data_IF_342901571068
#
_entry.id   IF_342901571068
#
_cell.length_a   1.000
_cell.length_b   1.000
_cell.length_c   1.000
_cell.angle_alpha   90.00
_cell.angle_beta   90.00
_cell.angle_gamma   90.00
#
_symmetry.space_group_name_H-M   'P 1'
#
loop_
_entity.id
_entity.type
_entity.pdbx_description
1 polymer ?
#
# COMPACT_ATOMS: atom_id res chain seq x y z
N UNK A 1 6.38 3.57 4.74
CA UNK A 1 6.72 2.57 5.95
C UNK A 1 5.22 1.94 6.04
N UNK A 2 5.91 0.42 6.71
CA UNK A 2 5.13 -0.84 6.86
C UNK A 2 5.62 -1.04 8.65
N UNK A 3 4.49 -1.03 9.27
CA UNK A 3 4.97 -2.13 10.64
C UNK A 3 3.64 -3.63 10.50
N UNK A 4 4.11 -4.51 11.43
CA UNK A 4 3.68 -5.61 11.17
C UNK A 4 3.82 -6.03 12.90
N UNK A 5 2.54 -6.00 13.30
CA UNK A 5 2.54 -6.60 15.00
C UNK A 5 2.41 -8.38 15.25
N UNK A 6 3.22 -8.69 15.24
CA UNK A 6 3.40 -10.44 15.77
C UNK A 6 3.18 -10.62 17.12
N UNK A 7 1.62 -10.79 17.38
CA UNK A 7 1.55 -11.34 18.64
C UNK A 7 2.52 -12.60 19.35
N UNK A 8 3.07 -12.48 20.93
CA UNK A 8 3.63 -13.32 20.98
C UNK A 8 2.60 -14.04 22.20
N UNK A 9 2.04 -15.13 22.26
CA UNK A 9 1.05 -16.12 22.67
C UNK A 9 1.70 -17.26 22.82
N UNK A 10 1.34 -17.71 24.63
CA UNK A 10 1.83 -19.23 24.40
C UNK A 10 1.00 -20.16 23.42
N UNK A 11 0.09 -20.22 23.52
CA UNK A 11 -0.40 -20.76 22.25
C UNK A 11 0.16 -20.64 20.31
N UNK A 12 0.98 -19.80 20.54
CA UNK A 12 1.61 -19.34 19.08
C UNK A 12 3.10 -19.79 19.32
N UNK A 13 3.65 -21.23 19.39
CA UNK A 13 4.88 -21.20 19.90
C UNK A 13 6.01 -21.01 18.82
N UNK A 14 5.34 -20.44 17.82
CA UNK A 14 6.38 -19.07 16.70
C UNK A 14 7.43 -18.42 17.07
N UNK A 15 7.35 -17.64 18.03
CA UNK A 15 8.23 -16.96 18.52
C UNK A 15 8.20 -16.73 20.05
N UNK A 16 9.60 -17.38 20.85
CA UNK A 16 10.03 -17.55 21.68
C UNK A 16 10.73 -16.00 22.49
N UNK A 17 10.37 -15.10 23.07
CA UNK A 17 11.28 -13.51 23.47
C UNK A 17 12.11 -13.87 24.39
N UNK A 18 13.03 -14.25 24.72
CA UNK A 18 14.09 -14.51 25.85
C UNK A 18 14.64 -13.18 26.70
N UNK A 19 15.05 -12.19 26.22
CA UNK A 19 14.99 -10.79 26.17
C UNK A 19 14.32 -9.54 25.22
N UNK A 20 13.94 -8.79 26.33
CA UNK A 20 13.19 -7.91 25.08
C UNK A 20 14.39 -6.67 24.74
N UNK A 21 13.81 -6.52 23.58
CA UNK A 21 15.03 -5.22 22.95
C UNK A 21 14.20 -4.69 21.55
N UNK A 22 15.31 -3.96 21.04
CA UNK A 22 15.18 -3.50 19.61
C UNK A 22 15.96 -3.39 18.95
N UNK A 23 16.55 -3.32 17.39
CA UNK A 23 17.94 -3.28 17.22
C UNK A 23 17.11 -3.33 15.70
N UNK A 24 17.87 -2.07 14.92
CA UNK A 24 17.58 -1.76 13.22
C UNK A 24 18.62 -2.49 12.22
N UNK A 25 17.87 -3.35 11.43
CA UNK A 25 18.95 -4.12 10.82
C UNK A 25 18.86 -3.89 9.67
N UNK A 26 20.41 -4.05 8.27
CA UNK A 26 19.82 -3.79 6.72
C UNK A 26 19.56 -4.95 6.74
N UNK A 27 18.10 -4.92 5.48
CA UNK A 27 16.64 -5.64 5.44
C UNK A 27 17.22 -6.21 4.58
N UNK A 28 18.31 -5.59 3.41
CA UNK A 28 18.81 -6.82 2.56
C UNK A 28 19.42 -7.74 2.86
N UNK A 29 20.32 -7.60 3.73
CA UNK A 29 21.20 -8.72 3.99
C UNK A 29 20.23 -9.01 5.07
N UNK A 30 19.59 -8.88 5.90
CA UNK A 30 18.26 -9.85 6.85
C UNK A 30 17.61 -10.79 6.15
N UNK A 31 17.51 -9.98 5.32
CA UNK A 31 16.20 -10.91 4.22
C UNK A 31 17.00 -11.93 3.57
N UNK A 32 18.00 -11.69 3.05
CA UNK A 32 18.74 -12.46 2.07
C UNK A 32 19.25 -14.07 2.73
N UNK A 33 19.80 -13.56 4.31
CA UNK A 33 20.45 -14.27 5.17
C UNK A 33 19.14 -15.37 5.60
N UNK A 34 17.56 -14.67 6.12
CA UNK A 34 16.65 -15.86 6.64
C UNK A 34 15.93 -16.81 5.30
N UNK A 35 16.22 -16.01 4.10
CA UNK A 35 15.81 -16.73 3.17
C UNK A 35 16.68 -18.20 2.75
N UNK A 36 17.80 -17.79 3.07
CA UNK A 36 18.74 -19.21 2.50
C UNK A 36 18.85 -19.95 3.94
N UNK A 37 18.24 -19.85 5.30
CA UNK A 37 18.20 -20.82 6.07
C UNK A 37 17.40 -21.76 6.11
N UNK A 38 17.79 -23.22 5.98
CA UNK A 38 17.16 -24.37 5.26
C UNK A 38 16.09 -25.01 6.84
N UNK A 39 16.75 -24.32 8.23
CA UNK A 39 15.55 -24.93 9.21
C UNK A 39 14.29 -23.91 9.30
N UNK A 40 13.82 -24.28 10.53
CA UNK A 40 12.38 -23.70 10.66
C UNK A 40 12.49 -22.47 11.75
N UNK A 41 13.28 -22.94 12.98
CA UNK A 41 14.09 -22.15 13.56
C UNK A 41 15.20 -20.94 13.60
N UNK A 42 15.10 -19.90 13.68
CA UNK A 42 16.42 -19.07 13.87
C UNK A 42 16.42 -18.91 15.45
N UNK A 43 17.50 -18.09 15.80
CA UNK A 43 18.11 -17.34 17.16
C UNK A 43 18.30 -16.01 16.37
N UNK A 44 17.62 -15.03 17.31
CA UNK A 44 18.24 -13.79 16.77
C UNK A 44 18.68 -13.01 18.06
N UNK A 45 20.35 -12.98 18.16
CA UNK A 45 20.54 -12.16 19.45
C UNK A 45 21.60 -11.38 19.14
N UNK A 46 21.28 -10.26 19.97
CA UNK A 46 22.02 -8.67 19.40
C UNK A 46 23.18 -8.74 21.01
N UNK A 47 23.89 -8.55 20.54
CA UNK A 47 25.31 -8.45 21.32
C UNK A 47 25.76 -7.06 21.73
N UNK A 48 26.82 -6.97 22.29
CA UNK A 48 27.75 -5.55 22.62
C UNK A 48 27.68 -5.05 21.26
N UNK A 49 27.64 -3.59 21.31
CA UNK A 49 27.84 -2.68 19.93
C UNK A 49 27.29 -3.40 18.67
N UNK A 50 25.96 -3.36 19.15
CA UNK A 50 25.00 -3.58 18.16
C UNK A 50 24.69 -4.96 16.99
N UNK A 51 25.96 -5.87 17.20
CA UNK A 51 26.88 -6.82 16.28
C UNK A 51 25.49 -8.00 16.46
N UNK A 52 24.42 -8.63 15.82
CA UNK A 52 23.57 -9.20 15.67
C UNK A 52 23.98 -10.40 15.08
N UNK A 53 23.71 -11.80 15.89
CA UNK A 53 24.12 -12.98 15.45
C UNK A 53 22.74 -13.32 14.99
N UNK A 54 22.50 -13.97 13.90
CA UNK A 54 21.43 -15.06 13.39
C UNK A 54 21.51 -16.28 13.14
N UNK A 55 21.16 -17.70 14.15
CA UNK A 55 21.75 -18.79 14.00
C UNK A 55 20.48 -19.51 13.61
N UNK A 56 21.02 -20.88 13.19
CA UNK A 56 20.29 -21.69 12.96
C UNK A 56 20.78 -23.15 13.56
N UNK A 57 20.40 -23.87 13.11
CA UNK A 57 21.38 -25.06 13.96
C UNK A 57 22.40 -25.79 13.53
N UNK A 58 22.59 -25.21 11.90
CA UNK A 58 23.46 -25.36 10.84
C UNK A 58 24.40 -24.33 10.16
N UNK A 59 23.93 -23.20 10.65
CA UNK A 59 24.34 -22.17 10.35
C UNK A 59 24.53 -20.69 11.18
N UNK A 60 25.70 -19.92 11.26
CA UNK A 60 26.08 -18.53 11.85
C UNK A 60 26.56 -17.53 11.55
N UNK A 61 25.31 -16.27 11.34
CA UNK A 61 25.53 -15.13 10.69
C UNK A 61 26.01 -14.06 11.58
N UNK A 62 26.57 -13.44 11.52
CA UNK A 62 26.89 -11.95 12.36
C UNK A 62 26.60 -10.80 10.93
N UNK A 63 25.69 -9.80 11.84
CA UNK A 63 25.59 -8.78 11.09
C UNK A 63 25.87 -6.82 12.33
N UNK A 64 25.77 -6.55 11.34
CA UNK A 64 26.10 -4.99 11.99
C UNK A 64 24.81 -4.84 12.19
N UNK A 65 24.11 -4.02 13.31
CA UNK A 65 22.78 -3.62 13.17
C UNK A 65 23.06 -1.99 13.36
N UNK A 66 22.26 -1.00 14.06
CA UNK A 66 22.05 0.65 14.45
C UNK A 66 21.42 0.15 15.57
N UNK A 67 21.39 1.29 16.58
CA UNK A 67 20.24 1.98 17.57
C UNK A 67 19.64 2.09 17.49
N UNK A 68 18.07 0.85 17.78
CA UNK A 68 17.36 1.45 17.55
C UNK A 68 16.62 2.88 17.67
N UNK A 69 16.87 3.51 18.90
CA UNK A 69 16.54 4.88 19.03
C UNK A 69 17.13 5.91 17.79
N UNK A 70 17.69 5.33 16.98
CA UNK A 70 17.84 6.40 15.71
C UNK A 70 17.33 5.77 14.77
N UNK A 71 16.09 5.28 14.60
CA UNK A 71 15.17 4.17 13.90
C UNK A 71 13.84 5.73 13.55
N UNK A 72 13.43 6.18 12.69
CA UNK A 72 12.15 7.27 13.19
C UNK A 72 10.88 6.30 13.26
N UNK A 73 10.62 7.15 14.61
CA UNK A 73 9.36 6.62 15.36
C UNK A 73 8.23 6.79 13.99
N UNK A 74 7.35 5.59 14.17
CA UNK A 74 5.95 5.61 13.07
C UNK A 74 5.31 6.80 13.99
N UNK A 75 4.45 7.40 13.14
CA UNK A 75 3.53 8.54 12.95
C UNK A 75 2.54 8.06 14.00
N UNK A 76 2.34 8.93 14.99
CA UNK A 76 0.63 8.36 15.73
C UNK A 76 -0.48 8.98 14.97
N UNK A 77 -0.93 8.08 14.02
CA UNK A 77 -2.28 8.48 13.59
C UNK A 77 -3.58 8.43 14.75
N UNK A 78 -3.69 9.26 15.21
CA UNK A 78 -5.14 9.50 16.37
C UNK A 78 -6.13 9.89 15.84
N UNK A 79 -6.64 9.63 14.95
CA UNK A 79 -8.05 9.84 13.69
C UNK A 79 -9.12 8.38 14.47
N UNK A 80 -10.57 9.58 15.49
CA UNK A 80 -11.59 8.66 15.33
C UNK A 80 -12.14 8.29 14.03
N UNK A 81 -11.95 8.80 12.70
CA UNK A 81 -12.29 8.33 11.78
C UNK A 81 -12.09 7.50 10.63
N UNK A 82 -12.41 6.46 10.73
CA UNK A 82 -12.34 5.53 10.66
C UNK A 82 -13.04 4.48 8.79
N UNK A 83 -12.41 4.65 7.88
CA UNK A 83 -13.28 4.41 7.30
C UNK A 83 -13.06 2.96 6.38
N UNK A 84 -13.81 1.99 6.29
CA UNK A 84 -13.90 0.53 6.28
C UNK A 84 -13.93 0.10 4.99
N UNK A 85 -13.41 -0.49 3.87
CA UNK A 85 -13.20 -0.88 2.73
C UNK A 85 -13.23 -2.47 2.60
N UNK A 86 -13.95 -3.14 1.66
CA UNK A 86 -13.45 -4.22 1.51
C UNK A 86 -12.58 -4.25 0.30
N UNK A 87 -11.74 -5.09 0.85
CA UNK A 87 -10.34 -5.31 0.27
C UNK A 87 -10.24 -5.97 -1.46
N UNK A 88 -11.00 -6.85 -1.13
CA UNK A 88 -11.06 -7.28 -2.80
C UNK A 88 -11.75 -5.63 -3.94
N UNK A 89 -12.65 -5.34 -3.00
CA UNK A 89 -13.22 -3.95 -3.86
C UNK A 89 -12.16 -2.86 -4.45
N UNK A 90 -11.28 -2.73 -3.27
CA UNK A 90 -10.06 -1.67 -2.93
C UNK A 90 -9.04 -2.09 -3.61
N UNK A 91 -8.44 -2.88 -3.76
CA UNK A 91 -7.62 -3.80 -4.96
C UNK A 91 -7.90 -3.31 -6.48
N UNK A 92 -9.41 -3.90 -7.00
CA UNK A 92 -9.54 -3.78 -8.21
C UNK A 92 -9.21 -2.52 -8.22
N UNK A 93 -9.83 -1.45 -7.18
CA UNK A 93 -9.69 0.37 -7.72
C UNK A 93 -8.14 1.11 -8.12
N UNK A 94 -7.50 0.40 -7.16
CA UNK A 94 -5.95 0.24 -7.35
C UNK A 94 -5.27 -0.16 -8.75
N UNK A 95 -5.94 -1.64 -9.02
CA UNK A 95 -5.69 -2.31 -9.92
C UNK A 95 -5.86 -1.38 -11.48
N UNK A 96 -7.40 -0.82 -11.39
CA UNK A 96 -7.66 -0.21 -12.43
C UNK A 96 -7.57 1.30 -12.58
N UNK A 97 -6.73 1.61 -11.69
CA UNK A 97 -6.48 3.54 -11.72
C UNK A 97 -4.81 3.73 -11.50
N UNK A 98 -3.80 2.75 -10.98
CA UNK A 98 -2.20 2.96 -10.95
C UNK A 98 -1.71 3.06 -12.70
N UNK A 99 -2.51 2.00 -13.33
CA UNK A 99 -2.34 1.70 -14.89
C UNK A 99 -2.19 3.35 -15.66
N UNK A 100 -3.19 4.12 -15.16
CA UNK A 100 -3.22 5.52 -15.77
C UNK A 100 -2.48 6.66 -15.19
N UNK A 101 -1.53 6.46 -13.67
CA UNK A 101 -0.34 7.30 -13.45
C UNK A 101 0.65 7.85 -13.87
N UNK A 102 1.57 8.87 -13.86
CA UNK A 102 2.48 9.13 -14.75
C UNK A 102 3.61 8.59 -14.12
N UNK A 103 5.13 8.24 -14.89
CA UNK A 103 5.93 8.20 -14.37
C UNK A 103 6.88 8.90 -14.25
N UNK A 104 6.90 10.32 -14.81
CA UNK A 104 7.47 11.50 -14.61
C UNK A 104 7.77 12.09 -13.64
N UNK A 105 8.21 11.99 -12.70
CA UNK A 105 9.01 12.83 -11.01
C UNK A 105 8.71 14.61 -11.60
N UNK A 106 8.82 14.93 -12.85
CA UNK A 106 8.47 16.79 -12.75
C UNK A 106 6.83 16.76 -12.75
N UNK A 107 5.78 16.02 -12.78
CA UNK A 107 4.22 16.67 -12.24
C UNK A 107 4.48 15.18 -11.30
N UNK A 108 5.03 15.33 -10.09
CA UNK A 108 4.54 14.82 -8.87
C UNK A 108 3.24 13.86 -8.68
N UNK A 109 1.97 15.20 -8.75
CA UNK A 109 0.89 14.90 -8.59
C UNK A 109 0.09 13.69 -9.12
N UNK A 110 0.52 13.78 -10.40
CA UNK A 110 0.09 12.88 -11.55
C UNK A 110 0.55 11.60 -11.50
N UNK A 111 2.10 11.59 -10.52
CA UNK A 111 2.34 10.59 -10.08
C UNK A 111 1.32 9.55 -8.72
N UNK A 112 0.62 10.10 -8.55
CA UNK A 112 -0.72 9.51 -7.72
C UNK A 112 -2.19 9.24 -8.11
N UNK A 113 -2.79 8.76 -7.29
CA UNK A 113 -4.19 8.65 -7.46
C UNK A 113 -5.26 9.21 -6.50
N UNK A 114 -6.01 10.34 -7.19
CA UNK A 114 -6.48 11.31 -6.64
C UNK A 114 -7.81 10.37 -6.23
N UNK A 115 -8.22 10.57 -4.64
CA UNK A 115 -9.13 9.61 -4.05
C UNK A 115 -9.95 10.33 -3.73
N UNK A 116 -11.46 10.51 -3.60
CA UNK A 116 -12.44 11.54 -3.35
C UNK A 116 -13.43 10.73 -3.07
N UNK A 117 -13.64 10.89 -1.44
CA UNK A 117 -14.75 10.06 -0.74
C UNK A 117 -15.57 11.03 0.14
N UNK A 118 -16.87 10.96 -0.79
CA UNK A 118 -18.19 11.84 -0.62
C UNK A 118 -19.72 10.89 -0.75
N UNK A 119 -20.34 11.09 0.14
CA UNK A 119 -21.93 10.96 0.09
C UNK A 119 -21.86 8.93 -0.50
N UNK A 120 -20.96 8.42 0.65
CA UNK A 120 -20.83 6.97 0.82
C UNK A 120 -20.48 6.39 -0.56
N UNK A 121 -19.45 7.36 -1.44
CA UNK A 121 -18.77 6.49 -2.40
C UNK A 121 -17.18 6.94 -2.39
N UNK A 122 -16.34 6.33 -2.89
CA UNK A 122 -14.60 6.26 -3.13
C UNK A 122 -15.13 6.44 -4.70
N UNK A 123 -14.38 7.66 -5.04
CA UNK A 123 -13.93 7.93 -6.50
C UNK A 123 -12.63 8.00 -6.76
N UNK A 124 -11.91 6.98 -7.59
CA UNK A 124 -10.64 7.05 -7.78
C UNK A 124 -10.29 7.41 -8.54
N UNK A 125 -9.26 8.49 -9.27
CA UNK A 125 -8.72 8.92 -10.89
C UNK A 125 -7.40 8.99 -10.68
N UNK A 126 -7.14 8.33 -11.95
CA UNK A 126 -5.57 8.84 -12.38
C UNK A 126 -5.22 8.98 -13.44
N UNK A 127 -4.22 9.93 -14.19
CA UNK A 127 -4.24 10.59 -15.22
C UNK A 127 -2.96 11.10 -15.73
N UNK A 128 -2.25 10.61 -16.59
CA UNK A 128 -0.96 10.85 -17.24
C UNK A 128 -0.90 12.23 -18.42
N UNK A 129 -2.12 12.92 -17.98
CA UNK A 129 -2.67 13.85 -19.69
C UNK A 129 -2.67 13.35 -20.81
N UNK A 130 -2.41 12.08 -21.04
CA UNK A 130 -2.88 11.22 -22.17
C UNK A 130 -3.53 10.50 -22.22
N UNK A 131 -3.78 9.77 -20.95
CA UNK A 131 -4.98 8.92 -20.57
C UNK A 131 -5.55 9.15 -19.52
N UNK A 132 -6.93 8.69 -18.65
CA UNK A 132 -7.44 8.96 -17.36
C UNK A 132 -8.31 7.78 -17.57
N UNK A 133 -8.07 6.77 -16.05
CA UNK A 133 -8.89 5.79 -15.81
C UNK A 133 -9.79 6.33 -14.10
N UNK A 134 -10.73 6.05 -14.15
CA UNK A 134 -12.13 6.15 -13.03
C UNK A 134 -12.44 4.85 -12.51
N UNK A 135 -12.43 4.86 -11.44
CA UNK A 135 -13.20 3.56 -10.65
C UNK A 135 -13.88 3.88 -9.48
N UNK A 136 -15.36 3.79 -9.34
CA UNK A 136 -16.32 4.15 -8.30
C UNK A 136 -16.84 3.10 -7.53
N UNK A 137 -16.52 3.14 -6.19
CA UNK A 137 -17.07 1.85 -5.66
C UNK A 137 -18.05 2.12 -4.31
N UNK A 138 -19.16 1.80 -4.09
CA UNK A 138 -19.75 2.76 -2.76
C UNK A 138 -19.10 1.97 -1.88
N UNK A 139 -19.16 2.69 -0.48
CA UNK A 139 -18.34 2.45 0.63
C UNK A 139 -19.70 2.27 1.68
N UNK A 140 -20.06 1.10 2.75
CA UNK A 140 -20.50 1.30 4.21
C UNK A 140 -19.89 2.05 4.85
N UNK A 141 -20.29 3.45 5.16
CA UNK A 141 -20.20 3.88 6.19
C UNK A 141 -21.43 4.48 6.96
N UNK A 142 -20.65 4.36 8.59
CA UNK A 142 -21.94 5.61 9.45
C UNK A 142 -22.32 6.48 9.05
N UNK A 143 -23.44 6.95 9.03
CA UNK A 143 -24.36 8.53 8.41
C UNK A 143 -23.01 9.55 9.49
N UNK A 144 -23.14 9.38 10.69
CA UNK A 144 -21.87 10.28 10.86
C UNK A 144 -20.15 10.60 9.90
N UNK A 145 -20.10 9.23 9.39
CA UNK A 145 -18.96 9.75 8.47
C UNK A 145 -19.49 10.10 6.89
N UNK A 146 -20.49 9.95 6.72
CA UNK A 146 -20.96 10.40 5.67
C UNK A 146 -20.89 11.73 5.39
N UNK A 147 -21.19 12.71 6.25
CA UNK A 147 -20.99 13.47 5.80
C UNK A 147 -19.77 14.82 5.55
N UNK A 148 -18.54 13.92 5.93
CA UNK A 148 -17.20 14.34 5.98
C UNK A 148 -16.67 14.06 3.93
N UNK A 149 -16.52 15.31 3.76
CA UNK A 149 -15.67 14.88 2.16
C UNK A 149 -14.26 14.97 2.20
N UNK A 150 -13.28 13.82 1.84
CA UNK A 150 -12.18 13.63 1.76
C UNK A 150 -11.59 14.27 0.02
N UNK A 151 -10.86 14.42 -0.07
CA UNK A 151 -9.84 14.47 -1.26
C UNK A 151 -8.60 14.20 -1.04
N UNK A 152 -7.81 13.32 -1.39
CA UNK A 152 -6.52 13.34 -1.20
C UNK A 152 -6.07 12.25 -2.50
N UNK A 153 -4.09 12.96 -2.27
CA UNK A 153 -3.73 12.36 -3.85
C UNK A 153 -2.53 11.12 -3.18
N UNK A 154 -3.12 10.14 -3.65
CA UNK A 154 -1.85 8.62 -2.41
C UNK A 154 -1.27 8.25 -3.47
N UNK A 155 0.22 8.24 -3.35
CA UNK A 155 1.25 7.87 -4.56
C UNK A 155 1.13 6.24 -5.19
N UNK A 156 1.08 6.30 -6.35
CA UNK A 156 0.66 5.17 -7.25
C UNK A 156 1.71 4.02 -6.54
N UNK A 157 2.74 4.43 -6.49
CA UNK A 157 4.05 2.64 -6.01
C UNK A 157 3.55 2.47 -3.97
N UNK A 158 3.05 3.09 -3.88
CA UNK A 158 2.53 3.15 -2.06
C UNK A 158 0.94 2.30 -2.34
N UNK A 159 0.26 2.76 -3.50
CA UNK A 159 -1.08 1.41 -3.58
C UNK A 159 -0.67 0.22 -4.12
N UNK A 160 0.11 0.40 -5.00
CA UNK A 160 1.36 -1.31 -5.42
C UNK A 160 1.69 -1.84 -4.36
N UNK A 161 2.22 -1.36 -3.63
CA UNK A 161 2.81 -1.89 -2.47
C UNK A 161 1.62 -2.60 -1.83
N UNK A 162 0.59 -1.45 -1.11
CA UNK A 162 -0.23 -1.62 -0.14
C UNK A 162 -1.46 -2.66 -1.11
N UNK A 163 -1.35 -3.27 -1.63
CA UNK A 163 -1.92 -4.28 -2.47
C UNK A 163 -1.25 -5.69 -2.48
N UNK A 164 -0.33 -5.55 -2.97
CA UNK A 164 0.53 -6.75 -2.57
C UNK A 164 0.44 -7.43 -0.60
N UNK A 165 0.69 -6.47 -0.19
CA UNK A 165 1.05 -6.66 1.50
C UNK A 165 -0.85 -7.07 1.91
N UNK A 166 -1.95 -6.51 1.66
CA UNK A 166 -3.44 -6.99 2.29
C UNK A 166 -4.27 -8.48 1.47
N UNK A 167 -3.79 -9.02 1.08
CA UNK A 167 -3.72 -10.42 0.18
C UNK A 167 -4.94 -11.00 0.24
N UNK A 168 -5.17 -10.96 1.60
CA UNK A 168 -6.16 -12.28 2.81
C UNK A 168 -6.45 -11.33 3.35
N UNK A 169 -7.11 -10.31 3.75
CA UNK A 169 -8.19 -9.59 4.77
C UNK A 169 -9.18 -9.24 3.99
N UNK A 170 -10.51 -9.45 4.81
CA UNK A 170 -11.61 -9.42 3.89
C UNK A 170 -11.91 -7.75 3.73
N UNK A 171 -11.47 -6.88 5.26
CA UNK A 171 -11.74 -5.27 4.87
C UNK A 171 -10.20 -4.78 5.40
N UNK A 172 -10.57 -3.90 4.77
CA UNK A 172 -9.05 -2.66 4.96
C UNK A 172 -9.51 -1.22 6.12
N UNK A 173 -8.98 -0.81 6.73
CA UNK A 173 -9.33 0.54 7.45
C UNK A 173 -8.41 1.36 6.96
N UNK A 174 -9.15 2.53 6.72
CA UNK A 174 -8.29 3.90 5.68
C UNK A 174 -8.33 4.61 7.00
N UNK A 175 -7.16 5.59 7.49
CA UNK A 175 -7.36 6.68 8.66
C UNK A 175 -6.67 8.17 7.55
N UNK A 176 -7.29 8.99 7.43
CA UNK A 176 -6.71 10.03 6.71
C UNK A 176 -6.40 11.53 7.53
N UNK A 177 -4.85 11.54 7.24
CA UNK A 177 -4.66 12.90 8.09
C UNK A 177 -4.45 14.26 7.28
N UNK A 178 -3.78 15.41 7.48
CA UNK A 178 -3.79 16.32 6.57
C UNK A 178 -2.40 16.16 5.75
N UNK A 179 -1.70 15.47 5.82
CA UNK A 179 -0.37 15.04 5.14
C UNK A 179 -0.41 13.22 4.61
N UNK A 180 -0.64 12.68 5.53
CA UNK A 180 -0.30 11.17 5.77
C UNK A 180 -2.09 10.36 5.29
N UNK A 181 -1.43 8.95 5.14
CA UNK A 181 -2.85 7.67 5.18
C UNK A 181 -1.99 7.18 5.58
N UNK A 182 -2.79 6.37 6.66
CA UNK A 182 -2.58 5.02 7.31
C UNK A 182 -3.23 3.96 6.81
N UNK A 183 -3.18 2.74 6.31
CA UNK A 183 -4.08 1.95 6.26
C UNK A 183 -3.73 0.68 7.08
N UNK A 184 -4.64 0.53 8.17
CA UNK A 184 -4.90 -1.04 8.83
C UNK A 184 -5.52 -2.42 8.24
N UNK A 185 -4.86 -3.58 8.49
CA UNK A 185 -5.30 -4.34 7.76
C UNK A 185 -4.59 -5.86 9.29
N UNK A 186 -5.77 -5.81 9.82
CA UNK A 186 -5.34 -7.06 10.95
C UNK A 186 -4.12 -6.10 11.89
N UNK A 187 -2.91 -7.49 12.03
CA UNK A 187 -1.93 -6.80 12.56
C UNK A 187 -0.86 -6.19 11.44
N UNK A 188 -0.98 -5.53 10.33
CA UNK A 188 -0.38 -4.93 9.20
C UNK A 188 -0.96 -3.19 9.32
N UNK A 189 -0.13 -2.97 9.38
CA UNK A 189 -0.20 -0.90 9.49
C UNK A 189 0.93 -0.63 8.45
N UNK A 190 0.13 0.07 7.41
CA UNK A 190 0.77 0.58 5.98
C UNK A 190 0.61 1.84 6.02
N UNK A 191 1.65 3.05 6.11
CA UNK A 191 2.19 4.61 6.38
C UNK A 191 2.07 5.04 4.50
N UNK A 192 1.33 6.02 4.61
CA UNK A 192 2.03 6.59 3.17
C UNK A 192 1.76 7.99 3.41
N UNK A 193 2.85 9.10 2.47
CA UNK A 193 2.21 10.32 2.96
C UNK A 193 1.58 10.87 1.24
N UNK A 194 0.79 11.76 1.68
CA UNK A 194 0.08 11.96 0.36
C UNK A 194 0.94 12.87 -0.05
N UNK A 195 0.58 13.20 -1.47
CA UNK A 195 1.50 14.21 -2.26
C UNK A 195 0.26 15.23 -2.25
N UNK A 196 1.10 16.75 -2.36
CA UNK A 196 0.38 17.64 -1.77
C UNK A 196 0.19 18.37 -3.74
N UNK A 197 -0.58 19.37 -3.46
CA UNK A 197 -1.61 19.99 -4.34
C UNK A 197 -2.84 19.87 -5.13
N UNK A 198 -3.01 20.39 -6.08
CA UNK A 198 -4.86 20.51 -6.59
C UNK A 198 -4.23 19.41 -8.19
N UNK A 199 -5.12 18.08 -7.76
CA UNK A 199 -4.96 17.35 -8.47
C UNK A 199 -6.22 18.13 -10.16
N UNK A 200 -5.93 17.66 -11.64
CA UNK A 200 -6.83 18.32 -12.75
C UNK A 200 -8.06 18.25 -12.00
N UNK A 201 -9.01 19.08 -12.60
CA UNK A 201 -10.64 18.20 -12.91
C UNK A 201 -10.58 17.77 -13.98
N UNK A 202 -10.66 16.66 -13.67
CA UNK A 202 -11.28 15.31 -14.46
C UNK A 202 -12.35 14.81 -14.79
N UNK A 203 -13.38 15.88 -14.67
CA UNK A 203 -14.67 15.53 -14.61
C UNK A 203 -14.91 16.27 -15.98
N UNK A 204 -14.34 17.26 -16.34
CA UNK A 204 -14.42 18.22 -17.87
C UNK A 204 -13.91 17.25 -18.82
N UNK A 205 -13.29 16.51 -18.30
CA UNK A 205 -12.55 15.19 -19.39
C UNK A 205 -13.20 14.12 -20.11
N UNK A 206 -14.35 14.24 -19.37
CA UNK A 206 -14.98 12.80 -19.64
C UNK A 206 -16.15 13.14 -20.69
N UNK A 207 -16.10 12.40 -21.98
CA UNK A 207 -17.30 13.14 -22.69
C UNK A 207 -18.90 13.21 -22.30
N UNK A 208 -19.96 13.99 -21.98
CA UNK A 208 -21.39 14.01 -21.46
C UNK A 208 -21.58 12.99 -22.68
N UNK A 209 -21.18 13.43 -23.99
CA UNK A 209 -22.00 12.33 -25.29
C UNK A 209 -21.33 12.22 -26.16
N UNK A 210 -21.56 11.07 -26.77
CA UNK A 210 -20.84 10.24 -27.97
C UNK A 210 -21.65 10.46 -29.47
N UNK A 211 -20.91 10.80 -30.89
CA UNK A 211 -21.32 10.39 -31.73
C UNK A 211 -21.63 8.98 -32.34
N UNK A 212 -20.64 8.04 -31.71
CA UNK A 212 -20.72 6.75 -32.10
C UNK A 212 -20.37 5.97 -30.60
N UNK A 213 -21.00 4.88 -30.66
CA UNK A 213 -21.28 3.90 -29.76
C UNK A 213 -20.96 2.37 -30.74
N UNK A 214 -19.88 1.71 -30.24
CA UNK A 214 -19.16 0.81 -30.32
C UNK A 214 -19.30 -0.51 -29.48
N UNK A 215 -20.32 -1.85 -29.66
CA UNK A 215 -20.01 -2.86 -28.76
C UNK A 215 -18.80 -3.68 -29.34
N UNK A 216 -18.00 -4.18 -28.43
CA UNK A 216 -16.91 -5.11 -29.01
C UNK A 216 -16.62 -6.35 -28.04
N UNK A 217 -16.31 -7.11 -27.84
CA UNK A 217 -15.75 -8.13 -27.12
C UNK A 217 -14.47 -7.85 -26.78
N UNK A 218 -14.40 -7.73 -25.28
CA UNK A 218 -12.97 -7.35 -24.48
C UNK A 218 -12.06 -7.86 -25.32
N UNK A 219 -11.98 -9.26 -25.40
CA UNK A 219 -10.78 -10.61 -25.59
C UNK A 219 -10.72 -10.45 -27.49
N UNK A 220 -11.50 -10.41 -27.75
CA UNK A 220 -10.83 -9.93 -29.19
C UNK A 220 -10.15 -8.52 -29.89
N UNK A 221 -10.60 -7.35 -28.84
CA UNK A 221 -9.80 -6.34 -29.07
C UNK A 221 -8.75 -5.91 -28.46
N UNK A 222 -8.34 -6.90 -26.83
CA UNK A 222 -7.19 -7.02 -26.76
C UNK A 222 -6.11 -7.90 -27.13
N UNK A 223 -6.94 -8.74 -28.06
CA UNK A 223 -5.87 -9.75 -29.09
C UNK A 223 -5.82 -8.79 -30.21
N UNK A 224 -6.73 -8.23 -30.81
CA UNK A 224 -6.23 -7.02 -31.70
C UNK A 224 -5.13 -6.59 -31.53
N UNK A 225 -5.31 -5.30 -30.22
CA UNK A 225 -4.62 -4.27 -29.93
C UNK A 225 -3.21 -5.03 -29.37
N UNK A 226 -2.76 -6.05 -29.05
CA UNK A 226 -1.47 -6.76 -28.65
C UNK A 226 -0.79 -7.03 -29.95
N UNK A 227 -1.22 -7.57 -30.91
CA UNK A 227 -1.04 -8.22 -32.52
C UNK A 227 -0.57 -6.70 -32.72
N UNK A 228 -0.90 -5.48 -32.56
CA UNK A 228 -0.82 -4.63 -33.72
C UNK A 228 0.70 -3.62 -32.75
N UNK A 229 0.84 -3.47 -31.37
CA UNK A 229 1.64 -3.47 -30.80
C UNK A 229 3.01 -3.75 -30.75
N UNK A 230 2.81 -5.04 -31.53
CA UNK A 230 4.04 -5.40 -32.09
C UNK A 230 5.41 -4.74 -32.78
N UNK A 231 4.56 -3.47 -33.58
CA UNK A 231 5.40 -3.01 -34.46
C UNK A 231 4.99 -0.91 -34.50
N UNK A 232 4.89 -0.80 -33.11
CA UNK A 232 4.72 -0.12 -32.32
C UNK A 232 5.74 0.71 -31.63
#
# INVERSE_FOLDING_TARGET
SIETLIPVSEENNQIEIHTQGGIVLPARFFSEIVKKLADEKITIEVKDHFQTNITSAKASFTINGIDVNNYPNFPVIDSNEVITLPTALFKQVIQHTVIATSTQESRPILTGVNMTIKDGKLTAVATDSHRLSQRIISIAAPESQLEKNYNVIIPGKSLVELSRIVENQPTIEMMITENQVLFKAENVYFYSRLLEGYYPDTNRLIPASSSTQIVLNAYDLLQATDRASLLS
#
